data_IF_194228039653
#
_entry.id   IF_194228039653
#
_cell.length_a   1.000
_cell.length_b   1.000
_cell.length_c   1.000
_cell.angle_alpha   90.00
_cell.angle_beta   90.00
_cell.angle_gamma   90.00
#
_symmetry.space_group_name_H-M   'P 1'
#
loop_
_entity.id
_entity.type
_entity.pdbx_description
1 polymer ?
#
# COMPACT_ATOMS: atom_id res chain seq x y z
N UNK A 1 -6.97 -0.24 -2.95
CA UNK A 1 -7.27 -1.01 -3.76
C UNK A 1 -8.97 -1.37 -4.29
N UNK A 2 -9.16 -2.16 -5.11
CA UNK A 2 -10.50 -1.59 -5.57
C UNK A 2 -11.10 -3.03 -6.53
N UNK A 3 -11.70 -3.99 -6.00
CA UNK A 3 -12.51 -4.81 -7.17
C UNK A 3 -13.85 -4.59 -7.72
N UNK A 4 -13.80 -4.42 -9.37
CA UNK A 4 -14.99 -4.89 -9.84
C UNK A 4 -15.96 -5.06 -9.61
N UNK A 5 -16.14 -6.20 -8.94
CA UNK A 5 -17.17 -6.76 -7.75
C UNK A 5 -16.87 -6.45 -6.14
N UNK A 6 -17.71 -5.17 -6.12
CA UNK A 6 -17.46 -4.87 -4.69
C UNK A 6 -18.69 -3.82 -4.79
N UNK A 7 -19.36 -3.48 -3.82
CA UNK A 7 -19.76 -2.97 -3.50
C UNK A 7 -19.74 -1.19 -3.76
N UNK A 8 -18.58 -0.82 -3.44
CA UNK A 8 -17.58 0.36 -3.62
C UNK A 8 -17.23 0.29 -4.89
N UNK A 9 -17.51 0.00 -5.44
CA UNK A 9 -16.79 0.16 -6.90
C UNK A 9 -18.09 0.31 -7.94
N UNK A 10 -19.40 -0.40 -7.42
CA UNK A 10 -20.99 0.00 -7.67
C UNK A 10 -21.21 0.81 -7.29
N UNK A 11 -20.91 1.48 -6.19
CA UNK A 11 -21.61 3.10 -5.91
C UNK A 11 -20.70 4.07 -6.72
N UNK A 12 -19.74 3.88 -6.47
CA UNK A 12 -18.22 5.19 -7.03
C UNK A 12 -17.20 4.27 -8.39
N UNK A 13 -17.80 3.50 -9.27
CA UNK A 13 -17.32 3.11 -10.96
C UNK A 13 -16.30 4.13 -11.10
N UNK A 14 -16.14 5.59 -10.97
CA UNK A 14 -15.62 6.35 -11.53
C UNK A 14 -14.33 7.26 -9.92
N UNK A 15 -14.81 6.60 -8.95
CA UNK A 15 -12.78 6.52 -8.41
C UNK A 15 -12.04 5.76 -8.48
N UNK A 16 -11.86 4.94 -9.62
CA UNK A 16 -10.47 4.57 -10.23
C UNK A 16 -10.07 4.76 -11.00
N UNK A 17 -8.42 5.01 -11.16
CA UNK A 17 -7.23 5.17 -12.11
C UNK A 17 -7.92 4.68 -13.27
N UNK A 18 -8.47 5.46 -14.39
CA UNK A 18 -8.85 4.75 -15.25
C UNK A 18 -8.53 6.07 -16.58
N UNK A 19 -8.86 5.84 -17.98
CA UNK A 19 -8.45 6.92 -19.43
C UNK A 19 -10.06 6.98 -19.99
N UNK A 20 -10.50 8.06 -19.71
CA UNK A 20 -11.96 8.06 -20.63
C UNK A 20 -12.39 6.58 -20.70
N UNK A 21 -12.95 6.27 -22.13
CA UNK A 21 -13.27 5.03 -22.84
C UNK A 21 -12.82 3.93 -22.42
N UNK A 22 -11.18 3.79 -22.30
CA UNK A 22 -10.69 2.98 -22.33
C UNK A 22 -10.87 1.68 -21.66
N UNK A 23 -10.79 0.65 -21.64
CA UNK A 23 -10.80 -0.65 -20.99
C UNK A 23 -9.90 -0.37 -19.77
N UNK A 24 -10.65 -0.65 -18.58
CA UNK A 24 -10.11 -0.70 -17.41
C UNK A 24 -9.55 -1.83 -16.81
N UNK A 25 -7.95 -2.12 -17.15
CA UNK A 25 -7.54 -3.10 -17.08
C UNK A 25 -7.04 -3.79 -15.31
N UNK A 26 -7.36 -4.78 -15.53
CA UNK A 26 -6.99 -5.52 -14.01
C UNK A 26 -5.74 -5.81 -13.84
N UNK A 27 -5.00 -6.34 -12.37
CA UNK A 27 -4.25 -6.90 -12.17
C UNK A 27 -4.01 -7.23 -10.97
N UNK A 28 -4.42 -8.70 -10.68
CA UNK A 28 -5.24 -9.91 -9.76
C UNK A 28 -6.49 -9.12 -9.46
N UNK A 29 -6.99 -9.15 -10.42
CA UNK A 29 -8.35 -8.90 -10.44
C UNK A 29 -9.14 -7.55 -9.66
N UNK A 30 -8.39 -6.55 -9.38
CA UNK A 30 -8.12 -5.27 -9.15
C UNK A 30 -7.67 -4.20 -9.86
N UNK A 31 -8.39 -2.94 -9.35
CA UNK A 31 -8.20 -1.89 -9.68
C UNK A 31 -7.73 -1.00 -8.64
N UNK A 32 -6.95 0.31 -9.27
CA UNK A 32 -6.43 0.83 -8.23
C UNK A 32 -7.50 2.25 -7.90
N UNK A 33 -7.66 2.55 -6.75
CA UNK A 33 -8.76 4.15 -6.15
C UNK A 33 -7.68 5.23 -6.68
N UNK A 34 -7.90 6.04 -7.15
CA UNK A 34 -7.51 7.55 -7.29
C UNK A 34 -7.46 7.96 -6.27
N UNK A 35 -6.37 8.43 -5.52
CA UNK A 35 -5.68 9.09 -4.23
C UNK A 35 -5.86 10.51 -4.94
N UNK A 36 -5.60 10.66 -5.94
CA UNK A 36 -5.64 12.62 -6.22
C UNK A 36 -6.91 13.01 -5.63
N UNK A 37 -8.36 12.46 -5.86
CA UNK A 37 -9.54 12.64 -5.68
C UNK A 37 -9.50 13.13 -3.99
N UNK A 38 -9.83 14.22 -3.37
CA UNK A 38 -10.31 14.10 -1.75
C UNK A 38 -11.06 13.56 -1.42
N UNK A 39 -12.48 13.00 -2.35
CA UNK A 39 -13.16 12.16 -1.72
C UNK A 39 -12.78 10.88 -1.42
N UNK A 40 -11.56 9.97 -2.56
CA UNK A 40 -11.43 9.24 -2.48
C UNK A 40 -10.28 8.65 -0.76
N UNK A 41 -9.24 10.06 -1.11
CA UNK A 41 -9.12 10.03 0.49
C UNK A 41 -9.36 9.82 1.53
N UNK A 42 -10.61 10.96 1.83
CA UNK A 42 -11.98 10.86 3.01
C UNK A 42 -11.66 9.71 3.20
N UNK A 43 -12.77 9.08 1.86
CA UNK A 43 -13.15 7.39 2.48
C UNK A 43 -12.02 6.49 2.93
N UNK A 44 -10.91 6.68 2.72
CA UNK A 44 -10.08 5.86 3.15
C UNK A 44 -9.41 5.90 4.45
N UNK A 45 -9.67 7.30 4.99
CA UNK A 45 -8.95 7.85 6.29
C UNK A 45 -10.65 7.37 6.98
N UNK A 46 -11.26 7.90 6.66
CA UNK A 46 -12.89 7.42 7.34
C UNK A 46 -12.51 5.65 8.07
N UNK A 47 -12.54 4.87 6.71
CA UNK A 47 -12.81 3.36 7.01
C UNK A 47 -11.65 2.51 7.57
N UNK A 48 -10.42 3.30 7.94
CA UNK A 48 -9.40 2.93 8.47
C UNK A 48 -9.45 3.55 10.02
N UNK A 49 -9.98 4.94 10.27
CA UNK A 49 -10.11 5.34 11.32
C UNK A 49 -11.32 4.46 12.19
N UNK A 50 -12.45 4.24 11.37
CA UNK A 50 -13.55 3.66 11.97
C UNK A 50 -12.92 2.34 12.59
N UNK A 51 -12.56 1.53 11.71
CA UNK A 51 -11.76 0.13 12.30
C UNK A 51 -11.22 0.40 13.68
N UNK A 52 -10.03 1.38 13.97
CA UNK A 52 -8.60 1.21 14.70
C UNK A 52 -9.32 1.86 15.67
N UNK A 53 -10.80 3.14 15.63
CA UNK A 53 -11.33 3.67 17.00
C UNK A 53 -12.21 2.31 17.59
N UNK A 54 -12.41 1.35 16.90
CA UNK A 54 -13.85 0.02 17.63
C UNK A 54 -12.72 -0.66 18.03
N UNK A 55 -11.63 -1.47 17.66
CA UNK A 55 -10.53 -2.48 18.01
C UNK A 55 -9.41 -1.91 18.88
N UNK A 56 -9.03 -2.24 19.60
CA UNK A 56 -7.39 -1.98 19.92
C UNK A 56 -6.25 -2.43 19.51
N UNK A 57 -6.15 -2.23 17.87
CA UNK A 57 -5.42 -2.81 17.04
C UNK A 57 -4.41 -1.72 17.75
N UNK A 58 -3.08 -2.69 17.32
CA UNK A 58 -1.80 -2.38 17.93
C UNK A 58 -0.54 -2.39 16.23
N UNK A 59 -0.66 -3.39 15.43
CA UNK A 59 -0.45 -3.73 13.98
C UNK A 59 -1.50 -3.21 13.12
N UNK A 60 -0.74 -2.99 11.65
CA UNK A 60 -1.48 -2.83 10.71
C UNK A 60 -0.32 -3.19 9.82
N UNK A 61 -0.37 -4.05 8.75
CA UNK A 61 0.41 -4.17 7.55
C UNK A 61 -0.40 -3.59 6.51
N UNK A 62 -0.17 -2.37 5.78
CA UNK A 62 -0.74 -1.59 4.69
C UNK A 62 0.14 -2.85 3.03
N UNK A 63 -1.05 -2.78 2.68
CA UNK A 63 -0.69 -3.61 1.24
C UNK A 63 -0.74 -2.77 0.01
N UNK A 64 0.07 -2.86 -0.86
CA UNK A 64 -0.45 -2.36 -2.28
C UNK A 64 -0.05 -3.38 -3.23
N UNK A 65 -0.98 -4.13 -4.13
CA UNK A 65 -0.37 -5.40 -4.82
C UNK A 65 -0.35 -5.04 -6.70
N UNK A 66 -0.81 -3.77 -7.13
CA UNK A 66 -0.19 -3.89 -8.17
C UNK A 66 -0.02 -2.26 -8.51
N UNK A 67 0.57 -2.41 -10.18
CA UNK A 67 1.23 -0.81 -10.30
C UNK A 67 -0.16 0.14 -11.19
N UNK A 68 0.10 1.69 -11.01
CA UNK A 68 -0.85 2.27 -12.26
C UNK A 68 -0.58 1.85 -13.66
N UNK A 69 -1.42 1.99 -14.50
CA UNK A 69 -1.68 1.66 -15.70
C UNK A 69 -2.31 2.59 -16.35
N UNK A 70 -3.71 2.53 -16.49
CA UNK A 70 -4.24 3.50 -17.14
C UNK A 70 -4.06 5.22 -16.20
N UNK A 71 -4.14 5.97 -16.45
CA UNK A 71 -4.21 7.89 -15.60
C UNK A 71 -5.40 8.42 -16.61
N UNK A 72 -5.89 9.40 -16.04
CA UNK A 72 -6.95 10.40 -16.37
C UNK A 72 -5.87 11.48 -16.72
N UNK A 73 -5.05 11.85 -16.57
CA UNK A 73 -4.01 12.73 -16.96
C UNK A 73 -2.54 12.66 -16.50
N UNK A 74 -1.34 13.06 -17.20
CA UNK A 74 0.00 12.44 -16.82
C UNK A 74 0.46 13.44 -15.29
N UNK A 75 -0.46 14.36 -14.87
CA UNK A 75 -0.27 14.93 -13.73
C UNK A 75 -1.21 13.78 -12.49
N UNK A 76 -1.71 13.54 -12.72
CA UNK A 76 -2.82 12.35 -11.77
C UNK A 76 -1.75 11.51 -11.05
N UNK A 77 -0.73 11.04 -11.69
CA UNK A 77 0.69 10.16 -10.89
C UNK A 77 1.22 11.10 -9.49
N UNK A 78 1.69 12.46 -9.93
CA UNK A 78 1.69 13.00 -8.72
C UNK A 78 0.88 13.77 -8.08
N UNK A 79 0.18 13.98 -8.08
CA UNK A 79 -1.21 14.58 -7.39
C UNK A 79 -1.83 13.22 -6.56
N UNK A 80 -1.82 11.44 -7.08
CA UNK A 80 -1.98 10.64 -6.56
C UNK A 80 -1.00 10.29 -5.22
N UNK A 81 0.11 10.84 -5.26
CA UNK A 81 1.35 10.35 -4.22
C UNK A 81 1.15 11.56 -3.06
N UNK A 82 0.68 12.75 -4.02
CA UNK A 82 0.24 13.67 -2.27
C UNK A 82 -1.03 13.63 -1.47
N UNK A 83 -1.79 12.88 -2.27
CA UNK A 83 -3.32 12.55 -1.54
C UNK A 83 -2.98 10.85 -0.97
N UNK A 84 -1.87 10.38 -1.37
CA UNK A 84 -1.45 9.31 -0.50
C UNK A 84 -0.80 9.43 0.93
N UNK A 85 0.34 10.55 0.60
CA UNK A 85 1.06 11.15 1.41
C UNK A 85 0.12 11.71 2.92
N UNK A 86 -0.83 12.77 2.25
CA UNK A 86 -1.84 12.78 3.38
C UNK A 86 -2.58 11.58 3.96
N UNK A 87 -2.71 10.82 2.84
CA UNK A 87 -3.67 9.53 4.08
C UNK A 87 -2.76 8.97 4.88
N UNK A 88 -1.19 9.11 4.49
CA UNK A 88 -0.84 8.32 5.69
C UNK A 88 0.22 9.25 7.02
N UNK A 89 -0.05 10.35 6.31
CA UNK A 89 0.31 11.34 7.62
C UNK A 89 -1.20 11.84 8.67
N UNK A 90 -2.13 11.79 7.85
CA UNK A 90 -3.61 11.61 8.99
C UNK A 90 -3.57 10.45 9.80
N UNK A 91 -3.47 9.16 9.01
CA UNK A 91 -3.64 7.87 9.42
C UNK A 91 -2.49 7.29 11.38
N UNK A 92 -0.98 8.08 10.53
CA UNK A 92 -0.25 7.39 11.73
C UNK A 92 -0.12 8.54 12.68
N UNK A 93 -0.41 9.65 12.37
CA UNK A 93 -0.80 11.02 13.33
C UNK A 93 -1.12 10.97 14.19
N UNK A 94 -2.77 10.42 13.63
CA UNK A 94 -4.18 9.82 14.75
C UNK A 94 -3.95 9.10 15.21
N UNK A 95 -3.17 7.70 15.51
CA UNK A 95 -2.97 6.18 15.60
C UNK A 95 -1.27 5.96 15.63
N UNK A 96 -0.33 6.96 16.91
CA UNK A 96 0.67 6.76 17.10
C UNK A 96 1.13 5.69 17.18
N UNK A 97 0.38 4.85 18.46
CA UNK A 97 0.55 3.96 19.40
C UNK A 97 0.26 2.36 17.94
N UNK A 98 -0.19 2.70 17.11
CA UNK A 98 0.05 1.39 15.80
C UNK A 98 1.18 1.25 15.46
N UNK A 99 2.11 0.17 15.77
CA UNK A 99 2.89 0.14 14.33
C UNK A 99 2.68 -0.37 12.77
N UNK A 100 2.88 0.52 11.93
CA UNK A 100 2.42 0.42 11.08
C UNK A 100 3.45 -0.35 10.02
N UNK A 101 3.09 -1.38 8.90
CA UNK A 101 4.36 -1.94 8.11
C UNK A 101 3.80 -1.48 6.86
N UNK A 102 5.02 -0.85 5.90
CA UNK A 102 4.22 -0.42 4.44
C UNK A 102 4.71 -2.14 3.97
N UNK A 103 4.02 -2.30 2.67
CA UNK A 103 3.74 -3.75 1.67
C UNK A 103 3.91 -3.07 0.60
N UNK A 104 3.86 -3.98 -0.44
CA UNK A 104 3.83 -4.11 -1.76
C UNK A 104 3.93 -4.91 -2.25
N UNK A 105 3.24 -6.11 -2.11
CA UNK A 105 3.62 -7.53 -2.70
C UNK A 105 5.01 -7.81 -2.11
N UNK A 106 5.19 -7.29 -1.04
CA UNK A 106 6.79 -7.53 -0.51
C UNK A 106 7.28 -6.04 -0.80
N UNK A 107 8.59 -5.45 -1.42
CA UNK A 107 9.29 -4.49 -1.10
C UNK A 107 9.00 -3.98 -2.26
N UNK A 108 8.17 -3.88 -3.37
CA UNK A 108 7.26 -3.23 -4.58
C UNK A 108 7.71 -1.29 -4.19
N UNK A 109 7.70 -0.93 -2.74
CA UNK A 109 7.37 -0.21 -2.37
C UNK A 109 8.52 0.22 -1.09
N UNK A 110 9.41 -0.34 -1.19
CA UNK A 110 10.46 -0.25 -0.26
C UNK A 110 11.42 0.94 -0.28
N UNK A 111 10.88 2.14 -0.02
CA UNK A 111 11.96 3.61 0.17
C UNK A 111 11.63 4.55 0.93
N UNK A 112 12.18 6.09 1.04
CA UNK A 112 12.14 6.97 2.24
C UNK A 112 11.12 7.29 2.12
N UNK A 113 10.04 7.77 0.90
CA UNK A 113 8.72 8.11 1.22
C UNK A 113 7.71 7.15 1.91
N UNK A 114 7.71 5.93 1.78
CA UNK A 114 7.00 5.33 2.68
C UNK A 114 7.75 5.14 4.57
N UNK A 115 9.29 5.02 4.35
CA UNK A 115 9.90 4.82 5.76
C UNK A 115 9.31 6.13 6.72
N UNK A 116 9.36 7.24 6.13
CA UNK A 116 8.54 8.50 6.85
C UNK A 116 7.52 8.24 7.65
N UNK A 117 6.26 7.49 7.54
CA UNK A 117 5.61 7.15 7.97
C UNK A 117 5.42 5.76 8.86
N UNK A 118 6.01 5.00 7.61
CA UNK A 118 5.93 3.56 8.40
C UNK A 118 7.31 2.88 8.86
N UNK A 119 7.72 2.52 10.22
CA UNK A 119 8.95 2.48 10.41
C UNK A 119 9.69 1.14 10.10
N UNK A 120 8.99 0.37 9.09
CA UNK A 120 9.02 -0.95 9.09
C UNK A 120 8.56 -1.18 7.87
N UNK A 121 9.02 -2.34 6.80
CA UNK A 121 8.12 -2.45 5.77
C UNK A 121 8.59 -3.95 5.26
N UNK A 122 7.73 -4.76 5.09
CA UNK A 122 7.74 -6.26 4.39
C UNK A 122 8.78 -6.29 3.19
N UNK A 123 9.91 -7.09 3.49
CA UNK A 123 11.30 -6.76 2.47
C UNK A 123 10.87 -7.38 1.18
N UNK A 124 9.95 -8.65 1.44
CA UNK A 124 9.98 -9.46 0.18
C UNK A 124 8.21 -10.55 0.78
N UNK A 125 7.87 -10.94 -0.67
CA UNK A 125 6.96 -11.96 -0.44
C UNK A 125 7.75 -13.47 -0.40
N UNK A 126 9.05 -12.96 -0.46
CA UNK A 126 9.87 -14.31 -1.32
C UNK A 126 10.41 -14.84 0.31
N UNK A 127 10.41 -16.11 1.05
CA UNK A 127 10.53 -16.24 2.46
C UNK A 127 11.54 -17.35 2.40
N UNK A 128 12.36 -18.00 1.30
CA UNK A 128 12.87 -18.95 0.85
C UNK A 128 14.42 -17.99 1.52
N UNK A 129 15.23 -19.35 2.82
CA UNK A 129 15.92 -18.51 3.73
C UNK A 129 17.81 -18.13 2.40
N UNK A 130 17.68 -18.68 1.63
CA UNK A 130 18.94 -18.50 0.86
C UNK A 130 18.93 -16.86 0.10
N UNK A 131 17.36 -17.38 -0.63
CA UNK A 131 17.43 -15.93 -1.24
C UNK A 131 17.06 -14.93 -0.39
N UNK A 132 16.51 -14.83 0.75
CA UNK A 132 16.70 -13.73 1.53
C UNK A 132 17.75 -13.27 1.84
N UNK A 133 19.23 -13.58 2.22
CA UNK A 133 20.26 -13.25 2.09
C UNK A 133 20.88 -12.31 1.31
N UNK A 134 20.61 -12.49 0.06
CA UNK A 134 20.53 -11.51 -1.04
C UNK A 134 20.02 -10.60 -0.84
N UNK A 135 18.63 -10.40 -0.76
CA UNK A 135 17.50 -9.66 -1.02
C UNK A 135 17.27 -8.85 0.58
N UNK A 136 17.97 -9.32 1.77
CA UNK A 136 18.10 -8.84 2.38
C UNK A 136 20.06 -7.70 2.53
N UNK A 137 20.29 -8.14 1.96
CA UNK A 137 21.98 -7.78 1.74
C UNK A 137 21.65 -6.63 1.04
N UNK A 138 20.91 -6.82 -0.44
CA UNK A 138 20.73 -5.19 -1.15
C UNK A 138 20.09 -4.27 -0.58
N UNK A 139 18.98 -4.25 0.15
CA UNK A 139 18.02 -3.89 0.93
C UNK A 139 18.54 -2.91 2.14
N UNK A 140 19.30 -3.48 2.57
CA UNK A 140 20.47 -3.41 3.53
C UNK A 140 21.47 -1.64 3.40
N UNK A 141 21.79 -2.06 1.98
CA UNK A 141 22.50 -1.16 1.42
C UNK A 141 22.45 0.20 1.70
N UNK A 142 20.95 0.75 1.32
CA UNK A 142 20.79 2.25 1.51
C UNK A 142 19.65 2.44 2.77
N UNK A 143 18.55 1.00 3.37
CA UNK A 143 17.90 1.29 4.72
C UNK A 143 18.66 0.20 5.81
N UNK A 144 17.95 1.33 7.41
CA UNK A 144 18.54 0.41 8.50
C UNK A 144 17.97 -0.87 8.47
N UNK A 145 19.01 -1.86 8.89
CA UNK A 145 17.93 -3.20 9.13
C UNK A 145 16.91 -3.70 10.31
N UNK A 146 16.49 -2.43 10.60
CA UNK A 146 15.65 -2.07 11.67
C UNK A 146 13.94 -1.89 11.08
N UNK A 147 14.21 -1.51 9.82
CA UNK A 147 13.22 -1.60 8.60
C UNK A 147 12.63 -2.49 7.78
N UNK A 148 13.31 -3.66 8.28
CA UNK A 148 13.36 -4.59 7.55
C UNK A 148 12.43 -6.45 7.85
N UNK A 149 11.54 -6.09 7.74
CA UNK A 149 10.41 -7.22 8.19
C UNK A 149 10.75 -8.69 7.35
N UNK A 150 11.30 -9.70 8.19
CA UNK A 150 11.53 -10.87 7.99
C UNK A 150 11.35 -11.84 9.08
N UNK A 151 10.33 -13.18 8.20
CA UNK A 151 9.83 -14.04 9.00
C UNK A 151 10.33 -15.58 8.66
N UNK A 152 10.20 -16.36 9.82
CA UNK A 152 10.70 -17.67 9.24
C UNK A 152 9.36 -18.30 8.40
N UNK A 153 9.36 -19.20 7.49
CA UNK A 153 8.17 -19.99 7.08
C UNK A 153 8.30 -21.07 6.93
N UNK A 154 7.38 -22.18 6.15
CA UNK A 154 7.37 -23.53 5.88
C UNK A 154 8.60 -23.79 5.00
N UNK A 155 8.34 -25.29 4.92
CA UNK A 155 9.28 -25.78 4.05
C UNK A 155 8.48 -27.27 3.53
N UNK A 156 8.57 -27.76 1.78
CA UNK A 156 9.20 -26.76 0.94
C UNK A 156 8.68 -24.94 0.84
N UNK A 157 9.34 -24.06 0.19
CA UNK A 157 8.48 -22.86 -0.28
C UNK A 157 7.98 -22.59 -1.02
N UNK A 158 6.93 -22.39 -1.10
CA UNK A 158 6.09 -22.03 -2.15
C UNK A 158 6.79 -21.45 -3.29
#
# INVERSE_FOLDING_TARGET
>A
MINKNSELYEKHPDWVLHAGEYPRSETRQQLVLNAALPQVQEYIIKSVSDILSTVPVKYVKWDNNRGMHESPTPDNHHAYILGMYRVFDELTSRFPDVLWEGCASGGGRFDPGILQYFPQVWTSDNTDALDRIHIQFGTSLVYPPSTMGAHVSAVPNE
#
